data_IF_408345724017
#
_entry.id   IF_408345724017
#
_cell.length_a   1.000
_cell.length_b   1.000
_cell.length_c   1.000
_cell.angle_alpha   90.00
_cell.angle_beta   90.00
_cell.angle_gamma   90.00
#
_symmetry.space_group_name_H-M   'P 1'
#
loop_
_entity.id
_entity.type
_entity.pdbx_description
1 polymer ?
#
# COMPACT_ATOMS: atom_id res chain seq x y z
N UNK A 1 7.15 -19.41 -6.77
CA UNK A 1 5.86 -19.47 -7.99
C UNK A 1 6.10 -19.21 -9.33
N UNK A 2 4.86 -19.27 -9.73
CA UNK A 2 5.12 -19.27 -11.27
C UNK A 2 4.73 -17.89 -11.73
N UNK A 3 5.61 -16.73 -12.64
CA UNK A 3 5.71 -15.61 -12.71
C UNK A 3 4.30 -15.42 -13.43
N UNK A 4 3.36 -16.13 -13.81
CA UNK A 4 1.44 -15.97 -13.84
C UNK A 4 0.88 -16.08 -12.42
N UNK A 5 1.32 -16.64 -11.89
CA UNK A 5 0.30 -16.28 -10.37
C UNK A 5 1.14 -14.92 -9.48
N UNK A 6 2.77 -14.51 -9.72
CA UNK A 6 2.76 -13.19 -9.39
C UNK A 6 2.12 -12.13 -9.91
N UNK A 7 2.12 -12.10 -11.23
CA UNK A 7 1.07 -11.40 -11.56
C UNK A 7 -0.08 -10.74 -11.68
N UNK A 8 -1.02 -12.07 -10.81
CA UNK A 8 -2.01 -12.41 -10.71
C UNK A 8 -2.60 -11.19 -9.72
N UNK A 9 -1.65 -12.00 -8.52
CA UNK A 9 -1.47 -11.02 -7.18
C UNK A 9 -1.37 -9.78 -7.33
N UNK A 10 -0.50 -9.22 -8.05
CA UNK A 10 -0.43 -7.70 -8.41
C UNK A 10 -1.54 -7.58 -8.62
N UNK A 11 -1.55 -7.74 -9.81
CA UNK A 11 -3.13 -6.78 -10.13
C UNK A 11 -4.21 -6.83 -9.21
N UNK A 12 -4.55 -8.10 -8.52
CA UNK A 12 -5.62 -7.92 -7.74
C UNK A 12 -5.00 -7.13 -6.78
N UNK A 13 -4.08 -6.95 -6.01
CA UNK A 13 -3.07 -5.60 -4.95
C UNK A 13 -4.09 -4.39 -5.48
N UNK A 14 -3.29 -4.21 -7.09
CA UNK A 14 -3.83 -2.93 -7.15
C UNK A 14 -5.54 -2.56 -7.55
N UNK A 15 -5.96 -3.62 -7.74
CA UNK A 15 -7.49 -2.85 -8.01
C UNK A 15 -8.12 -3.04 -6.74
N UNK A 16 -7.41 -3.33 -6.18
CA UNK A 16 -7.96 -3.08 -4.80
C UNK A 16 -7.62 -1.79 -3.97
N UNK A 17 -6.41 -1.17 -4.49
CA UNK A 17 -6.40 -0.07 -3.61
C UNK A 17 -6.26 1.03 -4.53
N UNK A 18 -5.78 1.37 -5.83
CA UNK A 18 -5.21 1.92 -6.53
C UNK A 18 -6.07 3.07 -6.29
N UNK A 19 -7.49 2.97 -6.78
CA UNK A 19 -8.73 4.11 -6.69
C UNK A 19 -8.76 4.90 -4.83
N UNK A 20 -7.45 4.50 -4.13
CA UNK A 20 -7.84 4.71 -2.89
C UNK A 20 -6.95 5.96 -2.49
N UNK A 21 -5.81 6.02 -3.29
CA UNK A 21 -4.90 6.89 -3.52
C UNK A 21 -5.03 8.29 -4.17
N UNK A 22 -4.55 9.03 -3.63
CA UNK A 22 -4.13 10.54 -4.29
C UNK A 22 -2.72 10.56 -4.90
N UNK A 23 -3.04 10.53 -6.38
CA UNK A 23 -1.96 9.87 -7.29
C UNK A 23 -1.03 11.32 -7.84
N UNK A 24 -1.88 12.48 -7.75
CA UNK A 24 -1.04 13.90 -8.12
C UNK A 24 0.06 14.33 -8.10
N UNK A 25 1.01 13.56 -7.15
CA UNK A 25 2.22 13.63 -7.08
C UNK A 25 3.20 13.22 -7.73
N UNK A 26 2.42 11.72 -8.74
CA UNK A 26 3.50 11.03 -9.23
C UNK A 26 3.00 11.39 -10.91
N UNK A 27 4.11 12.11 -11.66
CA UNK A 27 3.99 12.24 -12.92
C UNK A 27 3.40 10.83 -14.10
N UNK A 28 2.56 11.03 -14.84
CA UNK A 28 2.07 9.86 -15.57
C UNK A 28 3.82 9.46 -16.87
N UNK A 29 4.71 10.59 -16.65
CA UNK A 29 5.30 10.45 -17.40
C UNK A 29 6.67 9.60 -16.96
N UNK A 30 6.76 9.51 -15.33
CA UNK A 30 7.43 8.85 -14.03
C UNK A 30 7.95 7.43 -14.59
N UNK A 31 9.17 7.25 -15.16
CA UNK A 31 9.52 5.66 -15.43
C UNK A 31 9.32 4.69 -14.88
N UNK A 32 8.86 5.24 -13.64
CA UNK A 32 8.78 4.12 -11.72
C UNK A 32 7.44 4.55 -11.34
N UNK A 33 6.44 5.29 -11.91
CA UNK A 33 5.03 5.74 -11.75
C UNK A 33 4.36 4.30 -11.67
N UNK A 34 4.64 2.85 -11.95
CA UNK A 34 3.94 1.62 -12.03
C UNK A 34 4.12 1.07 -10.15
N UNK A 35 5.72 0.83 -10.16
CA UNK A 35 6.51 0.54 -9.35
C UNK A 35 5.96 1.14 -7.68
N UNK A 36 5.91 2.50 -7.80
CA UNK A 36 5.75 4.00 -7.22
C UNK A 36 4.07 3.11 -6.45
N UNK A 37 3.31 3.15 -7.20
CA UNK A 37 1.92 2.97 -6.96
C UNK A 37 1.63 1.76 -6.28
N UNK A 38 2.12 0.36 -7.11
CA UNK A 38 2.02 -0.65 -6.81
C UNK A 38 2.82 -1.06 -5.52
N UNK A 39 3.95 -0.15 -4.95
CA UNK A 39 4.89 -0.52 -3.42
C UNK A 39 3.68 0.40 -2.78
N UNK A 40 2.84 1.12 -2.77
CA UNK A 40 2.06 1.65 -1.63
C UNK A 40 0.59 0.88 -1.82
N UNK A 41 0.23 0.43 -2.62
CA UNK A 41 -0.69 -1.00 -2.75
C UNK A 41 -0.30 -2.27 -1.77
N UNK A 42 1.17 -2.45 -1.87
CA UNK A 42 1.38 -3.33 -1.39
C UNK A 42 1.07 -2.93 0.49
N UNK A 43 1.83 -1.54 0.50
CA UNK A 43 1.98 -1.52 2.00
C UNK A 43 0.73 -1.18 2.32
N UNK A 44 -0.76 -0.95 1.84
CA UNK A 44 -2.11 -1.19 2.25
C UNK A 44 -2.73 -2.08 2.42
N UNK A 45 -2.42 -3.30 1.62
CA UNK A 45 -2.69 -4.63 2.08
C UNK A 45 -2.20 -5.28 2.73
N UNK A 46 -0.48 -4.86 3.46
CA UNK A 46 0.06 -5.37 4.65
C UNK A 46 -1.29 -5.09 5.86
N UNK A 47 -1.56 -3.56 5.92
CA UNK A 47 -2.39 -2.97 7.11
C UNK A 47 -3.47 -3.88 6.75
N UNK A 48 -4.33 -3.78 5.56
CA UNK A 48 -5.65 -4.92 5.66
C UNK A 48 -5.08 -5.95 5.97
N UNK A 49 -4.38 -6.82 5.25
CA UNK A 49 -4.06 -8.61 5.90
C UNK A 49 -4.33 -8.47 7.55
N UNK A 50 -3.38 -7.34 8.46
CA UNK A 50 -3.54 -7.36 9.74
C UNK A 50 -4.85 -7.01 10.53
N UNK A 51 -5.37 -5.79 10.25
CA UNK A 51 -6.11 -5.35 11.02
C UNK A 51 -7.70 -5.37 10.37
N UNK A 52 -7.55 -6.21 9.19
CA UNK A 52 -9.24 -6.17 8.63
C UNK A 52 -9.74 -5.24 8.49
N UNK A 53 -9.28 -3.83 8.19
CA UNK A 53 -9.59 -2.19 8.39
C UNK A 53 -10.24 -2.35 6.46
N UNK A 54 -11.16 -1.44 6.21
CA UNK A 54 -11.17 -0.95 4.73
C UNK A 54 -10.10 -0.88 3.80
N UNK A 55 -10.68 -0.61 2.80
CA UNK A 55 -9.67 -0.73 1.40
C UNK A 55 -8.75 0.67 1.72
N UNK A 56 -10.08 1.91 1.63
CA UNK A 56 -9.82 3.17 2.45
C UNK A 56 -8.78 3.67 3.45
N UNK A 57 -9.42 2.40 4.00
CA UNK A 57 -8.29 2.71 5.65
C UNK A 57 -7.40 2.51 5.55
N UNK A 58 -6.83 1.49 4.87
CA UNK A 58 -5.53 0.99 4.73
C UNK A 58 -4.75 1.75 3.67
N UNK A 59 -5.22 1.98 2.92
CA UNK A 59 -4.60 3.01 1.71
C UNK A 59 -4.58 4.43 2.36
N UNK A 60 -5.03 5.70 3.06
CA UNK A 60 -5.21 6.19 4.22
C UNK A 60 -3.97 5.78 4.99
N UNK A 61 -3.46 4.44 5.27
CA UNK A 61 -2.22 4.22 6.60
C UNK A 61 -1.23 4.86 5.92
N UNK A 62 -1.27 4.60 4.74
CA UNK A 62 0.29 4.53 3.52
C UNK A 62 0.73 6.00 3.94
N UNK A 63 2.44 5.77 4.04
CA UNK A 63 3.07 7.10 3.67
C UNK A 63 3.67 7.01 2.13
N UNK A 64 3.89 8.29 1.67
CA UNK A 64 4.18 8.57 0.30
C UNK A 64 5.48 9.04 0.28
N UNK A 65 5.98 9.85 1.78
CA UNK A 65 7.48 10.47 1.32
C UNK A 65 8.54 9.52 1.80
N UNK A 66 9.64 10.49 1.16
CA UNK A 66 11.34 8.95 1.62
C UNK A 66 11.71 9.67 2.86
N UNK A 67 11.58 10.54 3.71
CA UNK A 67 11.58 11.34 5.06
C UNK A 67 11.23 10.13 5.73
N UNK A 68 10.72 8.66 5.59
CA UNK A 68 9.67 8.46 6.51
C UNK A 68 11.01 6.94 7.72
N UNK A 69 12.08 7.53 7.11
CA UNK A 69 12.75 6.04 7.79
C UNK A 69 12.68 4.68 7.51
N UNK A 70 11.87 4.36 6.11
CA UNK A 70 11.57 3.23 5.58
C UNK A 70 10.53 2.72 6.15
N UNK A 71 9.27 3.72 6.57
CA UNK A 71 8.25 2.81 6.92
C UNK A 71 7.71 3.12 5.74
N UNK A 72 6.68 2.11 5.38
CA UNK A 72 6.19 2.04 4.71
C UNK A 72 4.27 2.60 4.57
N UNK A 73 3.93 2.69 6.00
CA UNK A 73 2.43 3.01 6.44
C UNK A 73 2.37 2.36 8.29
N UNK A 74 1.66 3.51 9.17
CA UNK A 74 0.63 3.11 9.95
C UNK A 74 -0.28 3.32 10.13
N UNK A 75 -1.11 2.41 10.97
CA UNK A 75 -2.33 2.09 11.43
C UNK A 75 -2.75 1.99 12.80
N UNK A 76 -3.59 2.59 13.37
CA UNK A 76 -4.45 2.42 14.84
C UNK A 76 -5.16 1.83 14.44
N UNK A 77 -5.06 0.46 15.25
CA UNK A 77 -6.41 -0.45 15.02
C UNK A 77 -6.62 -0.40 16.52
N UNK A 78 -7.88 0.35 17.12
CA UNK A 78 -8.94 0.87 17.86
C UNK A 78 -9.58 -0.23 18.34
N UNK A 79 -9.64 -1.50 18.09
CA UNK A 79 -10.30 -2.68 18.27
C UNK A 79 -9.04 -3.17 19.01
N UNK A 80 -7.99 -3.67 18.87
CA UNK A 80 -6.88 -4.36 19.53
C UNK A 80 -6.15 -3.25 20.35
N UNK A 81 -6.31 -2.16 19.93
CA UNK A 81 -5.49 -1.04 20.77
C UNK A 81 -4.46 -1.03 20.70
N UNK A 82 -3.66 -1.26 19.33
CA UNK A 82 -2.20 -1.76 18.87
C UNK A 82 -1.91 -0.35 17.78
N UNK A 83 -0.58 -0.30 16.99
CA UNK A 83 -0.16 0.59 16.09
C UNK A 83 0.49 -0.87 15.47
N UNK A 84 -0.20 -0.55 13.97
CA UNK A 84 0.58 -1.23 12.75
C UNK A 84 1.26 -0.55 12.45
N UNK A 85 2.41 -1.10 11.77
CA UNK A 85 3.40 -0.41 11.50
C UNK A 85 3.96 -1.04 11.00
N UNK A 86 4.33 -0.82 9.34
CA UNK A 86 4.40 -1.92 8.15
C UNK A 86 6.03 -1.23 7.69
N UNK A 87 7.09 -1.51 7.09
CA UNK A 87 8.14 -2.32 6.06
C UNK A 87 7.71 -3.48 5.34
N UNK A 88 7.58 -2.79 3.97
CA UNK A 88 7.41 -3.82 2.64
C UNK A 88 8.16 -4.40 1.89
N UNK A 89 9.00 -3.34 1.73
CA UNK A 89 10.13 -2.94 0.29
C UNK A 89 11.09 -3.67 0.39
#
# INVERSE_FOLDING_TARGET
MSSLKVRQIHSKIRDMFENDFDLTEISDSDPERDVKILTRCLAAFAVYCTTGCSNGEAANAVWDGGEDNGLDAAYFDSEERQVVVVQSK
#
